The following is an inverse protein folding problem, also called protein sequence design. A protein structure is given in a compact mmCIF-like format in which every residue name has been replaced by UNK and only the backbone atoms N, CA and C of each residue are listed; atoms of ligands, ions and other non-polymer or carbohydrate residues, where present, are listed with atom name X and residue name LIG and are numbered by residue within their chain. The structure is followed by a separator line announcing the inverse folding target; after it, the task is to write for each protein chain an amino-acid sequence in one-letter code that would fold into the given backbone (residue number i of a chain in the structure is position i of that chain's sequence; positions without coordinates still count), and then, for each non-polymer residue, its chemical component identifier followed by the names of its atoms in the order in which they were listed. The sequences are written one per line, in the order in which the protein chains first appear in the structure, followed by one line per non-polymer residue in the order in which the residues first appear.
data_IF_921738730184
#
_entry.id   IF_921738730184
#
_cell.length_a   1.000
_cell.length_b   1.000
_cell.length_c   1.000
_cell.angle_alpha   90.00
_cell.angle_beta   90.00
_cell.angle_gamma   90.00
#
_symmetry.space_group_name_H-M   'P 1'
#
loop_
_entity.id
_entity.type
_entity.pdbx_description
1 polymer ?
#
# COMPACT_ATOMS: atom_id res chain seq x y z
N UNK A 1 5.66 -19.85 -19.80
CA UNK A 1 5.03 -19.81 -18.30
C UNK A 1 5.48 -18.94 -17.27
N UNK A 2 7.07 -19.20 -17.29
CA UNK A 2 8.05 -18.37 -16.59
C UNK A 2 7.48 -16.79 -16.07
N UNK A 3 7.01 -16.01 -17.33
CA UNK A 3 6.20 -14.85 -17.15
C UNK A 3 5.06 -14.87 -16.22
N UNK A 4 4.43 -15.55 -17.06
CA UNK A 4 2.62 -16.20 -16.59
C UNK A 4 2.74 -16.10 -14.84
N UNK A 5 3.52 -16.51 -14.43
CA UNK A 5 4.08 -17.15 -13.14
C UNK A 5 4.08 -16.03 -12.26
N UNK A 6 5.63 -15.39 -12.88
CA UNK A 6 5.55 -13.74 -11.95
C UNK A 6 4.54 -12.87 -11.97
N UNK A 7 3.87 -12.71 -13.00
CA UNK A 7 2.81 -11.60 -12.62
C UNK A 7 1.82 -12.46 -12.17
N UNK A 8 1.37 -13.09 -11.89
CA UNK A 8 -0.01 -13.86 -10.79
C UNK A 8 1.27 -13.64 -9.79
N UNK A 9 1.60 -13.97 -9.13
CA UNK A 9 3.03 -14.22 -7.99
C UNK A 9 2.65 -12.55 -7.41
N UNK A 10 3.11 -11.92 -8.71
CA UNK A 10 3.20 -10.22 -8.08
C UNK A 10 1.47 -9.60 -8.16
N UNK A 11 0.63 -9.98 -8.65
CA UNK A 11 -0.35 -9.55 -8.62
C UNK A 11 -1.01 -10.26 -7.08
N UNK A 12 -0.90 -11.57 -6.52
CA UNK A 12 -0.99 -11.73 -5.27
C UNK A 12 -0.18 -10.76 -3.90
N UNK A 13 1.00 -10.38 -4.71
CA UNK A 13 2.11 -9.91 -3.79
C UNK A 13 1.31 -8.13 -3.69
N UNK A 14 1.05 -7.64 -4.65
CA UNK A 14 -0.19 -6.26 -4.71
C UNK A 14 -1.40 -6.43 -3.61
N UNK A 15 -2.31 -7.95 -3.73
CA UNK A 15 -3.60 -7.41 -2.46
C UNK A 15 -2.59 -7.84 -1.22
N UNK A 16 -1.87 -8.87 -1.21
CA UNK A 16 -1.34 -8.54 0.46
C UNK A 16 -0.53 -7.13 1.08
N UNK A 17 0.09 -6.24 0.12
CA UNK A 17 0.16 -5.11 0.43
C UNK A 17 -1.06 -4.38 0.70
N UNK A 18 -1.84 -4.46 -0.14
CA UNK A 18 -3.23 -3.38 0.14
C UNK A 18 -3.75 -4.00 1.38
N UNK A 19 -4.17 -5.64 1.58
CA UNK A 19 -4.83 -5.84 2.57
C UNK A 19 -3.79 -5.36 4.06
N UNK A 20 -2.42 -5.10 3.81
CA UNK A 20 -1.58 -4.84 5.60
C UNK A 20 -1.71 -3.23 5.28
N UNK A 21 -2.19 -3.01 4.26
CA UNK A 21 -2.56 -1.10 4.77
C UNK A 21 -4.05 -1.09 5.32
N UNK A 22 -4.90 -1.39 4.74
CA UNK A 22 -6.35 -1.66 5.45
C UNK A 22 -6.10 -1.74 6.52
N UNK A 23 -5.07 -3.35 7.66
CA UNK A 23 -5.16 -3.59 8.60
C UNK A 23 -4.53 -2.35 9.28
N UNK A 24 -3.37 -1.83 8.82
CA UNK A 24 -2.32 -0.65 8.94
C UNK A 24 -3.29 0.26 9.78
N UNK A 25 -4.12 0.71 8.81
CA UNK A 25 -5.52 1.42 9.15
C UNK A 25 -6.34 0.88 10.30
N UNK A 26 -6.94 0.30 10.22
CA UNK A 26 -7.58 -0.28 11.16
C UNK A 26 -7.14 -0.32 12.90
N UNK A 27 -5.81 -0.53 12.53
CA UNK A 27 -5.18 -0.55 14.20
C UNK A 27 -4.70 0.94 14.50
N UNK A 28 -4.22 1.53 13.46
CA UNK A 28 -3.31 2.84 13.65
C UNK A 28 -3.84 3.90 13.25
N UNK A 29 -4.87 3.83 12.49
CA UNK A 29 -5.59 4.84 12.14
C UNK A 29 -6.15 6.23 12.66
N UNK A 30 -6.13 5.71 14.02
CA UNK A 30 -6.63 6.74 15.65
C UNK A 30 -5.19 7.09 15.64
N UNK A 31 -4.16 6.49 15.95
CA UNK A 31 -3.15 7.35 16.10
C UNK A 31 -2.74 8.49 15.55
N UNK A 32 -2.01 9.21 16.39
CA UNK A 32 -1.36 11.07 15.97
C UNK A 32 0.19 10.33 15.26
N UNK A 33 0.04 10.10 13.54
CA UNK A 33 1.33 9.38 12.91
C UNK A 33 0.87 10.25 11.63
N UNK A 34 2.12 9.61 11.18
CA UNK A 34 2.27 10.02 9.40
C UNK A 34 1.14 8.59 8.54
N UNK A 35 0.60 9.37 7.85
CA UNK A 35 -0.53 8.40 6.87
C UNK A 35 0.11 7.37 6.39
N UNK A 36 -0.47 6.16 6.52
CA UNK A 36 0.16 4.98 5.83
C UNK A 36 0.26 4.93 4.03
N UNK A 37 -0.43 5.74 3.22
CA UNK A 37 0.43 5.74 1.96
C UNK A 37 1.77 5.94 1.84
N UNK A 38 2.18 7.06 2.39
CA UNK A 38 3.63 7.45 2.66
C UNK A 38 4.39 6.43 2.83
N UNK A 39 4.40 5.07 3.27
CA UNK A 39 5.12 4.38 3.79
C UNK A 39 5.13 3.54 2.43
N UNK A 40 3.74 3.21 1.66
CA UNK A 40 3.76 2.60 0.49
C UNK A 40 4.53 3.27 -0.42
N UNK A 41 4.42 4.29 -0.63
CA UNK A 41 5.65 5.28 -0.99
C UNK A 41 6.89 5.20 -1.31
N UNK A 42 6.91 5.34 -0.21
CA UNK A 42 8.50 4.91 0.03
C UNK A 42 8.56 3.20 -0.24
N UNK A 43 8.06 2.42 -0.28
CA UNK A 43 8.24 1.02 -0.96
C UNK A 43 8.53 1.03 -2.33
N UNK A 44 7.71 2.34 -3.04
CA UNK A 44 7.43 2.23 -4.57
C UNK A 44 9.21 2.80 -4.74
N UNK A 45 9.76 4.04 -4.63
CA UNK A 45 10.87 4.49 -4.71
C UNK A 45 12.19 3.60 -4.43
N UNK A 46 11.67 2.91 -2.98
CA UNK A 46 13.29 2.01 -3.12
C UNK A 46 13.03 0.60 -4.14
N UNK A 47 12.21 0.16 -3.76
CA UNK A 47 12.27 -0.49 -4.86
C UNK A 47 12.63 -0.53 -6.19
N UNK A 48 12.49 0.95 -6.93
CA UNK A 48 12.58 1.50 -8.03
C UNK A 48 14.09 1.27 -8.32
N UNK A 49 15.04 1.49 -7.08
CA UNK A 49 16.34 1.30 -7.97
C UNK A 49 16.79 -0.03 -7.98
N UNK A 50 15.70 -0.92 -7.09
CA UNK A 50 16.48 -2.68 -7.80
C UNK A 50 14.99 -3.35 -8.81
N UNK A 51 14.67 -2.24 -9.75
CA UNK A 51 13.90 -3.20 -10.88
C UNK A 51 14.39 -3.90 -11.87
N UNK A 52 15.82 -4.54 -11.85
CA UNK A 52 16.39 -5.40 -12.50
C UNK A 52 16.29 -6.50 -11.74
N UNK A 53 16.21 -6.61 -10.88
CA UNK A 53 15.40 -8.31 -9.94
C UNK A 53 13.51 -8.01 -9.39
N UNK A 54 13.88 -9.54 -8.97
CA UNK A 54 12.96 -10.23 -8.64
C UNK A 54 12.19 -9.05 -7.36
N UNK A 55 13.35 -8.63 -6.25
CA UNK A 55 13.24 -8.22 -4.81
C UNK A 55 12.36 -6.78 -5.29
N UNK A 56 13.11 -5.76 -6.26
CA UNK A 56 12.75 -4.85 -6.19
C UNK A 56 11.66 -4.57 -6.71
N UNK A 57 10.81 -5.65 -7.74
CA UNK A 57 9.43 -5.62 -8.24
C UNK A 57 8.69 -5.69 -7.09
N UNK A 58 9.03 -6.76 -6.31
CA UNK A 58 8.33 -7.44 -5.08
C UNK A 58 7.82 -6.17 -4.06
N UNK A 59 8.92 -5.18 -4.10
CA UNK A 59 8.79 -4.10 -2.85
C UNK A 59 7.69 -3.16 -3.86
N UNK A 60 7.97 -3.06 -5.11
CA UNK A 60 6.99 -1.98 -5.95
C UNK A 60 5.75 -2.41 -5.68
N UNK A 61 5.57 -3.81 -6.09
CA UNK A 61 4.12 -4.15 -6.10
C UNK A 61 3.33 -4.24 -4.77
N UNK A 62 3.98 -4.67 -3.65
CA UNK A 62 3.79 -4.30 -2.54
C UNK A 62 3.58 -3.42 -2.19
N UNK A 63 4.29 -1.67 -2.26
CA UNK A 63 4.51 -0.61 -1.93
C UNK A 63 2.95 -0.22 -2.71
N UNK A 64 3.09 -0.15 -3.89
CA UNK A 64 1.69 0.31 -4.66
C UNK A 64 0.34 -0.64 -4.28
N UNK A 65 0.06 -1.77 -3.68
CA UNK A 65 -0.71 -2.48 -2.91
C UNK A 65 -1.21 -1.28 -1.63
N UNK A 66 0.05 -1.63 -0.98
CA UNK A 66 0.09 -0.47 0.55
C UNK A 66 -0.42 0.85 0.11
N UNK A 67 0.17 1.69 -0.58
CA UNK A 67 -0.21 2.84 -1.16
C UNK A 67 -1.49 3.30 -1.47
N UNK A 68 -2.02 2.33 -2.28
CA UNK A 68 -3.74 2.17 -2.78
C UNK A 68 -4.56 2.19 -2.00
N UNK A 69 -4.02 1.50 -0.65
CA UNK A 69 -5.02 0.84 0.67
C UNK A 69 -5.61 2.47 0.96
N UNK A 70 -4.60 3.57 0.82
CA UNK A 70 -4.53 4.81 1.27
C UNK A 70 -4.93 6.01 0.61
N UNK A 71 -5.49 5.78 -0.68
CA UNK A 71 -5.76 6.25 -1.58
C UNK A 71 -6.45 8.05 -1.75
N UNK A 72 -7.17 7.73 -0.69
CA UNK A 72 -8.12 8.79 -0.60
C UNK A 72 -7.68 10.02 0.10
N UNK A 73 -6.88 9.68 1.21
CA UNK A 73 -5.98 10.43 2.31
C UNK A 73 -4.57 10.79 1.42
N UNK A 74 -4.26 10.35 0.41
CA UNK A 74 -3.04 10.43 -0.49
C UNK A 74 -3.93 12.12 -1.56
N UNK A 75 -5.08 11.86 -1.93
CA UNK A 75 -5.96 12.37 -3.24
C UNK A 75 -6.23 13.76 -2.11
N UNK A 76 -6.54 13.81 -0.81
CA UNK A 76 -6.50 14.85 0.15
C UNK A 76 -5.81 15.30 0.81
N UNK A 77 -4.40 14.96 0.16
CA UNK A 77 -2.66 15.18 0.79
C UNK A 77 -3.09 15.74 2.02
N UNK A 78 -3.47 14.44 3.08
CA UNK A 78 -3.37 14.21 4.76
C UNK A 78 -1.92 13.69 4.79
N UNK A 79 -1.49 14.66 5.33
CA UNK A 79 0.01 14.03 5.36
C UNK A 79 0.35 13.41 6.92
N UNK A 80 -0.11 13.52 8.27
CA UNK A 80 -0.12 13.18 9.38
C UNK A 80 -1.72 14.40 10.27
N UNK A 81 -1.62 12.87 11.11
CA UNK A 81 -2.96 12.84 12.40
C UNK A 81 -3.80 11.47 12.22
N UNK A 82 -4.44 11.89 13.14
CA UNK A 82 -5.57 10.69 12.92
C UNK A 82 -6.12 11.26 11.83
N UNK A 83 -6.83 9.41 11.41
CA UNK A 83 -8.20 9.40 10.35
C UNK A 83 -8.97 9.94 10.82
N UNK A 84 -10.47 10.35 9.99
CA UNK A 84 -11.40 11.16 10.57
C UNK A 84 -12.22 9.39 10.57
N UNK A 85 -13.06 9.78 11.95
CA UNK A 85 -13.79 8.18 12.58
C UNK A 85 -15.23 8.12 11.04
N UNK A 86 -14.75 6.99 10.20
CA UNK A 86 -15.45 6.42 8.77
C UNK A 86 -15.51 5.14 9.57
N UNK A 87 -16.71 4.10 8.91
CA UNK A 87 -17.08 3.29 8.88
C UNK A 87 -16.41 2.37 8.07
N UNK A 88 -15.44 1.39 8.99
CA UNK A 88 -14.34 0.56 8.76
C UNK A 88 -15.14 -0.16 7.33
N UNK A 89 -13.83 -0.19 5.57
CA UNK A 89 -14.78 -1.14 4.97
C UNK A 89 -13.68 -1.76 4.54
N UNK A 90 -13.06 -2.96 4.46
CA UNK A 90 -12.25 -3.70 3.68
C UNK A 90 -11.57 -3.19 2.33
N UNK A 91 -12.79 -2.65 1.63
CA UNK A 91 -12.37 -2.72 0.15
C UNK A 91 -12.30 -1.05 0.04
N UNK A 92 -12.90 -0.17 1.25
CA UNK A 92 -12.93 1.68 0.91
C UNK A 92 -14.23 2.34 -0.32
N UNK A 93 -14.84 0.98 -0.58
CA UNK A 93 -16.16 1.14 -1.48
C UNK A 93 -17.47 1.51 -0.46
N UNK A 94 -17.73 3.07 -0.95
CA UNK A 94 -18.49 4.10 0.17
C UNK A 94 -20.32 3.15 -1.07
#
# INVERSE_FOLDING_TARGET
MHAVILIVLQAIIVFIGFGAGRFGDRIGGSWNCPHHWILGLILVIIGAFYTHNFWGLTVITFGAGFFVSDLDDFLHMRIYGPDEPHKWRFWSIK
#
